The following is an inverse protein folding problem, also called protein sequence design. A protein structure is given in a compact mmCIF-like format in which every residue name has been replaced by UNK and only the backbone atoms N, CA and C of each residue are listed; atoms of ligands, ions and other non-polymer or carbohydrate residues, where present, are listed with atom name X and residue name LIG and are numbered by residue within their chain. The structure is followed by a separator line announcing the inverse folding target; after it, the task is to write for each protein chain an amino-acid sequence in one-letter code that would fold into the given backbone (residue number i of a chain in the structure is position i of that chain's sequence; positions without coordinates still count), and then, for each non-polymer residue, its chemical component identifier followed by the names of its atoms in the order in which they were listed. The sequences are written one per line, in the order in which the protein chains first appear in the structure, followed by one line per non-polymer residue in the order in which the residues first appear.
data_IF_944022131600
#
_entry.id   IF_944022131600
#
_cell.length_a   1.000
_cell.length_b   1.000
_cell.length_c   1.000
_cell.angle_alpha   90.00
_cell.angle_beta   90.00
_cell.angle_gamma   90.00
#
_symmetry.space_group_name_H-M   'P 1'
#
loop_
_entity.id
_entity.type
_entity.pdbx_description
1 polymer ?
#
# COMPACT_ATOMS: atom_id res chain seq x y z
N UNK A 1 -64.53 35.71 -36.82
CA UNK A 1 -64.80 34.61 -37.56
C UNK A 1 -64.08 34.42 -38.64
N UNK A 2 -62.73 35.07 -38.50
CA UNK A 2 -60.93 34.70 -39.33
C UNK A 2 -60.43 34.19 -38.74
N UNK A 3 -60.17 34.06 -37.62
CA UNK A 3 -59.15 32.56 -36.91
C UNK A 3 -59.45 31.14 -36.75
N UNK A 4 -60.87 31.16 -36.92
CA UNK A 4 -60.95 29.51 -36.86
C UNK A 4 -60.80 29.01 -37.29
N UNK A 5 -60.44 29.45 -38.87
CA UNK A 5 -60.64 28.31 -40.00
C UNK A 5 -59.05 28.31 -40.76
N UNK A 6 -58.21 28.55 -39.91
CA UNK A 6 -56.59 28.75 -39.81
C UNK A 6 -56.19 27.43 -38.98
N UNK A 7 -56.63 27.17 -37.84
CA UNK A 7 -56.99 25.76 -37.07
C UNK A 7 -57.48 24.65 -37.63
N UNK A 8 -57.93 25.04 -38.53
CA UNK A 8 -58.79 23.63 -39.32
C UNK A 8 -58.06 22.97 -40.42
N UNK A 9 -57.11 23.74 -41.03
CA UNK A 9 -56.54 23.58 -41.78
C UNK A 9 -55.05 22.70 -41.40
N UNK A 10 -54.46 22.89 -40.30
CA UNK A 10 -53.41 22.90 -39.81
C UNK A 10 -53.73 20.92 -39.21
N UNK A 11 -54.76 21.04 -39.27
CA UNK A 11 -54.94 19.68 -38.38
C UNK A 11 -55.05 18.32 -39.11
N UNK A 12 -55.43 19.12 -40.82
CA UNK A 12 -55.98 17.72 -41.34
C UNK A 12 -54.65 17.81 -41.77
N UNK A 13 -53.51 18.20 -42.11
CA UNK A 13 -52.40 17.91 -42.55
C UNK A 13 -51.01 17.10 -42.00
N UNK A 14 -51.85 17.22 -40.14
CA UNK A 14 -50.96 16.24 -39.40
C UNK A 14 -51.68 14.77 -38.96
N UNK A 15 -52.81 14.49 -39.82
CA UNK A 15 -53.32 13.21 -39.70
C UNK A 15 -52.73 12.47 -41.01
N UNK A 16 -51.99 12.62 -42.05
CA UNK A 16 -52.47 12.55 -43.38
C UNK A 16 -50.35 11.24 -43.11
N UNK A 17 -49.50 11.92 -42.13
CA UNK A 17 -48.48 11.25 -41.99
C UNK A 17 -47.40 10.37 -41.58
N UNK A 18 -49.22 9.64 -40.79
CA UNK A 18 -48.59 8.55 -39.76
C UNK A 18 -48.82 7.22 -40.38
N UNK A 19 -49.21 7.07 -41.46
CA UNK A 19 -50.01 5.62 -42.27
C UNK A 19 -49.10 5.35 -43.49
N UNK A 20 -47.46 5.96 -43.44
CA UNK A 20 -46.81 4.87 -44.04
C UNK A 20 -45.33 4.15 -43.83
N UNK A 21 -45.83 3.41 -42.24
CA UNK A 21 -44.41 2.41 -41.87
C UNK A 21 -44.91 1.60 -41.27
N UNK A 22 -46.01 0.60 -41.82
CA UNK A 22 -46.03 -0.79 -41.46
C UNK A 22 -45.63 -1.39 -42.29
N UNK A 23 -44.45 -2.04 -42.56
CA UNK A 23 -43.86 -3.00 -43.38
C UNK A 23 -42.46 -3.45 -42.86
N UNK A 24 -43.07 -4.60 -43.21
CA UNK A 24 -41.89 -5.79 -42.35
C UNK A 24 -41.06 -5.92 -41.53
N UNK A 25 -41.40 -6.42 -40.41
CA UNK A 25 -40.74 -6.97 -39.38
C UNK A 25 -40.84 -9.04 -39.26
N UNK A 26 -39.11 -8.52 -39.46
CA UNK A 26 -38.54 -10.29 -39.61
C UNK A 26 -38.48 -10.00 -38.51
N UNK A 27 -39.46 -11.08 -37.74
CA UNK A 27 -38.77 -11.39 -36.47
C UNK A 27 -37.86 -12.46 -36.13
N UNK A 28 -35.97 -11.89 -36.74
CA UNK A 28 -34.86 -12.51 -36.17
C UNK A 28 -34.86 -12.79 -34.33
N UNK A 29 -35.17 -13.59 -34.00
CA UNK A 29 -35.08 -13.53 -32.08
C UNK A 29 -33.55 -13.70 -32.27
N UNK A 30 -33.09 -12.54 -31.88
CA UNK A 30 -31.98 -12.46 -31.08
C UNK A 30 -32.02 -12.69 -29.90
N UNK A 31 -31.47 -13.84 -29.53
CA UNK A 31 -31.03 -14.09 -28.43
C UNK A 31 -30.18 -13.21 -27.16
N UNK A 32 -30.92 -12.39 -26.81
CA UNK A 32 -30.13 -11.39 -25.62
C UNK A 32 -28.98 -12.46 -24.75
N UNK A 33 -27.85 -12.65 -25.50
CA UNK A 33 -26.84 -13.34 -24.91
C UNK A 33 -26.38 -11.49 -23.72
N UNK A 34 -27.07 -12.24 -22.53
CA UNK A 34 -26.61 -11.17 -21.53
C UNK A 34 -24.88 -11.18 -21.31
N UNK A 35 -24.55 -11.11 -22.12
CA UNK A 35 -22.83 -10.39 -22.07
C UNK A 35 -22.63 -9.37 -21.27
N UNK A 36 -22.76 -9.24 -20.22
CA UNK A 36 -22.15 -8.91 -19.06
C UNK A 36 -21.04 -8.00 -19.72
N UNK A 37 -20.60 -7.50 -20.66
CA UNK A 37 -19.46 -6.25 -21.11
C UNK A 37 -19.21 -5.76 -19.83
N UNK A 38 -18.21 -6.29 -19.01
CA UNK A 38 -17.41 -5.79 -17.70
C UNK A 38 -16.43 -4.48 -18.47
N UNK A 39 -16.99 -3.66 -17.95
CA UNK A 39 -16.47 -2.38 -18.82
C UNK A 39 -14.66 -2.46 -17.96
N UNK A 40 -13.99 -2.22 -18.91
CA UNK A 40 -12.29 -2.18 -19.25
C UNK A 40 -11.53 -0.84 -18.97
N UNK A 41 -10.62 -0.84 -18.56
CA UNK A 41 -9.49 0.18 -19.09
C UNK A 41 -7.71 -0.45 -19.37
N UNK A 42 -7.19 0.70 -19.56
CA UNK A 42 -6.15 0.23 -19.45
C UNK A 42 -5.02 0.96 -18.64
N UNK A 43 -3.95 0.05 -18.02
CA UNK A 43 -3.25 0.51 -17.32
C UNK A 43 -1.66 0.37 -17.56
N UNK A 44 -1.00 1.88 -17.55
CA UNK A 44 0.61 1.61 -17.36
C UNK A 44 1.03 0.86 -16.76
N UNK A 45 1.90 0.13 -16.76
CA UNK A 45 2.95 -0.97 -15.60
C UNK A 45 4.00 -1.07 -15.98
N UNK A 46 4.77 -1.52 -15.22
CA UNK A 46 6.59 -1.70 -15.78
C UNK A 46 6.41 -2.88 -16.32
N UNK A 47 5.53 -3.62 -17.03
CA UNK A 47 5.50 -4.57 -17.90
C UNK A 47 4.64 -4.61 -18.78
N UNK A 48 4.85 -3.17 -19.16
CA UNK A 48 3.81 -2.64 -20.33
C UNK A 48 1.93 -2.11 -20.11
N UNK A 49 1.79 -2.60 -21.31
CA UNK A 49 0.08 -1.69 -21.32
C UNK A 49 -0.64 -3.56 -20.32
N UNK A 50 -1.68 -2.86 -19.63
CA UNK A 50 -2.26 -4.22 -19.44
C UNK A 50 -4.03 -3.55 -19.49
N UNK A 51 -4.51 -4.38 -20.38
CA UNK A 51 -6.08 -4.35 -19.82
C UNK A 51 -7.09 -5.11 -19.27
N UNK A 52 -7.91 -3.59 -17.71
CA UNK A 52 -7.65 -4.51 -16.43
C UNK A 52 -9.77 -4.29 -16.19
N UNK A 53 -10.31 -4.79 -15.55
CA UNK A 53 -12.06 -4.56 -14.97
C UNK A 53 -11.67 -3.09 -14.42
N UNK A 54 -12.61 -2.02 -15.13
CA UNK A 54 -12.66 -0.75 -14.78
C UNK A 54 -13.08 -1.00 -12.93
N UNK A 55 -13.83 -2.07 -12.28
CA UNK A 55 -14.05 -2.15 -11.12
C UNK A 55 -13.47 -3.44 -10.89
N UNK A 56 -12.39 -3.86 -10.19
CA UNK A 56 -12.21 -5.07 -9.98
C UNK A 56 -12.59 -5.67 -8.95
N UNK A 57 -13.18 -7.17 -9.06
CA UNK A 57 -13.73 -7.37 -7.77
C UNK A 57 -12.83 -9.01 -7.07
N UNK A 58 -12.08 -9.42 -7.86
CA UNK A 58 -11.56 -10.48 -7.08
C UNK A 58 -10.40 -10.25 -7.56
N UNK A 59 -9.36 -10.00 -6.57
CA UNK A 59 -7.96 -9.65 -6.72
C UNK A 59 -6.95 -10.38 -5.98
N UNK A 60 -6.16 -11.18 -7.07
CA UNK A 60 -5.29 -12.05 -6.04
C UNK A 60 -3.71 -11.29 -6.32
N UNK A 61 -3.23 -10.99 -5.07
CA UNK A 61 -2.33 -10.31 -4.34
C UNK A 61 -0.72 -10.84 -3.84
N UNK A 62 0.29 -10.25 -4.28
CA UNK A 62 1.37 -10.38 -3.20
C UNK A 62 2.16 -9.03 -2.64
N UNK A 63 2.70 -9.01 -1.04
CA UNK A 63 3.44 -8.09 -1.39
C UNK A 63 2.43 -6.26 -0.64
N UNK A 64 1.58 -5.91 -1.97
CA UNK A 64 0.30 -5.38 -2.13
C UNK A 64 -1.15 -5.83 -1.30
N UNK A 65 -1.02 -6.73 -0.77
CA UNK A 65 -2.07 -6.96 -0.20
C UNK A 65 -2.78 -5.60 0.52
N UNK A 66 -1.91 -5.32 2.00
CA UNK A 66 -2.68 -4.17 2.40
C UNK A 66 -2.74 -2.79 1.91
N UNK A 67 -2.19 -2.63 0.52
CA UNK A 67 -2.16 -1.09 -0.64
C UNK A 67 -3.97 -1.57 -1.01
N UNK A 68 -3.87 -2.51 -1.32
CA UNK A 68 -5.45 -3.04 -2.03
C UNK A 68 -6.39 -3.07 -1.12
N UNK A 69 -6.09 -3.63 0.21
CA UNK A 69 -7.55 -3.68 0.95
C UNK A 69 -7.51 -2.07 1.62
N UNK A 70 -6.42 -1.76 2.18
CA UNK A 70 -6.81 -0.13 2.66
C UNK A 70 -7.78 0.56 1.65
N UNK A 71 -7.53 0.78 0.65
CA UNK A 71 -8.21 1.20 -0.56
C UNK A 71 -9.83 0.64 -0.54
N UNK A 72 -10.18 -0.40 -0.18
CA UNK A 72 -11.22 -1.25 0.08
C UNK A 72 -10.84 -1.99 -1.33
N UNK A 73 -10.37 -2.66 -2.02
CA UNK A 73 -9.88 -3.92 -3.16
C UNK A 73 -10.22 -5.09 -2.14
N UNK A 74 -11.16 -6.03 -3.60
CA UNK A 74 -12.01 -7.22 -2.70
C UNK A 74 -10.49 -8.17 -3.17
N UNK A 75 -9.77 -8.99 -1.51
CA UNK A 75 -9.01 -9.75 -2.38
C UNK A 75 -9.42 -11.19 -2.15
N UNK A 76 -9.28 -12.11 -2.49
CA UNK A 76 -9.43 -13.73 -2.91
C UNK A 76 -8.35 -14.24 -2.77
N UNK A 77 -7.30 -13.65 -2.73
CA UNK A 77 -5.86 -14.92 -2.31
C UNK A 77 -4.43 -13.84 -2.12
N UNK A 78 -4.14 -14.20 -1.23
CA UNK A 78 -2.96 -13.36 -0.71
C UNK A 78 -1.63 -14.37 -0.21
N UNK A 79 -0.74 -13.80 -0.17
CA UNK A 79 0.93 -14.78 0.78
C UNK A 79 0.33 -14.88 1.88
N UNK A 80 0.93 -16.05 2.32
CA UNK A 80 1.00 -16.32 4.15
C UNK A 80 1.38 -14.93 5.01
N UNK A 81 2.33 -14.32 4.32
CA UNK A 81 3.27 -13.20 4.81
C UNK A 81 2.57 -11.82 4.68
N UNK A 82 2.04 -11.95 3.96
CA UNK A 82 0.75 -10.65 3.58
C UNK A 82 -0.67 -11.01 5.06
N UNK A 83 -0.87 -12.15 4.53
CA UNK A 83 -2.11 -12.32 5.35
C UNK A 83 -1.79 -12.67 7.24
N UNK A 84 -0.20 -12.29 7.52
CA UNK A 84 0.01 -12.03 8.90
C UNK A 84 -0.16 -10.71 9.65
N UNK A 85 -0.74 -9.82 8.29
CA UNK A 85 -0.86 -8.56 8.75
C UNK A 85 -1.60 -8.24 10.14
N UNK A 86 -1.08 -7.94 10.85
CA UNK A 86 -2.01 -7.19 12.08
C UNK A 86 -3.08 -5.87 11.95
N UNK A 87 -2.67 -5.32 10.87
CA UNK A 87 -3.69 -4.07 9.74
C UNK A 87 -4.86 -4.57 9.02
N UNK A 88 -4.70 -5.88 8.51
CA UNK A 88 -5.73 -6.51 8.20
C UNK A 88 -6.61 -7.19 8.68
N UNK A 89 -8.27 -6.57 8.67
CA UNK A 89 -9.29 -6.84 9.33
C UNK A 89 -9.39 -8.54 9.46
N UNK A 90 -10.48 -9.14 10.32
CA UNK A 90 -10.68 -10.29 10.95
C UNK A 90 -11.44 -10.63 9.30
N UNK A 91 -12.42 -9.94 8.55
CA UNK A 91 -13.16 -10.27 7.49
C UNK A 91 -12.27 -10.53 6.20
N UNK A 92 -11.43 -9.18 5.88
CA UNK A 92 -10.86 -9.37 5.05
C UNK A 92 -9.14 -10.63 5.13
N UNK A 93 -9.00 -11.33 6.16
CA UNK A 93 -8.40 -12.17 5.97
C UNK A 93 -9.43 -13.65 6.05
N UNK A 94 -10.84 -13.30 6.75
CA UNK A 94 -11.02 -14.48 6.02
C UNK A 94 -11.58 -14.86 4.65
N UNK A 95 -12.21 -13.96 3.78
CA UNK A 95 -12.34 -13.81 2.84
C UNK A 95 -11.23 -14.19 1.18
N UNK A 96 -9.91 -13.99 1.82
CA UNK A 96 -8.51 -14.55 0.96
C UNK A 96 -7.98 -15.82 1.60
N UNK A 97 -7.94 -15.95 0.13
CA UNK A 97 -6.87 -17.92 0.44
C UNK A 97 -5.65 -17.42 0.86
N UNK A 98 -5.14 -18.19 1.64
CA UNK A 98 -3.79 -18.58 1.77
C UNK A 98 -3.23 -18.99 0.49
N UNK A 99 -2.22 -18.75 -0.37
CA UNK A 99 -1.53 -19.19 -1.30
C UNK A 99 -0.16 -19.47 -0.94
N UNK A 100 0.26 -19.70 0.53
CA UNK A 100 1.49 -19.78 0.87
C UNK A 100 2.62 -18.73 0.74
N UNK A 101 3.86 -18.74 0.84
CA UNK A 101 4.61 -17.98 0.32
C UNK A 101 4.75 -17.45 -1.13
N UNK A 102 4.63 -18.24 -2.31
CA UNK A 102 4.82 -18.27 -4.18
C UNK A 102 2.78 -17.96 -4.46
N UNK A 103 2.85 -17.26 -5.53
CA UNK A 103 1.58 -17.72 -6.17
C UNK A 103 1.58 -18.44 -7.75
N UNK A 104 1.32 -19.53 -6.69
CA UNK A 104 1.53 -20.96 -7.95
C UNK A 104 0.24 -20.39 -8.94
N UNK A 105 0.65 -21.04 -9.87
CA UNK A 105 -0.62 -20.56 -11.32
C UNK A 105 -1.90 -21.62 -10.80
N UNK A 106 -1.77 -22.86 -10.69
CA UNK A 106 -3.32 -23.79 -10.03
C UNK A 106 -3.86 -23.46 -9.02
N UNK A 107 -3.31 -22.76 -7.73
CA UNK A 107 -3.89 -22.29 -7.08
C UNK A 107 -4.93 -20.47 -7.03
N UNK A 108 -3.75 -20.02 -8.19
CA UNK A 108 -4.47 -18.76 -8.37
C UNK A 108 -5.18 -19.28 -9.28
N UNK A 109 -5.20 -20.19 -10.40
CA UNK A 109 -6.49 -20.34 -11.44
C UNK A 109 -7.92 -20.53 -10.69
N UNK A 110 -7.51 -21.71 -9.14
CA UNK A 110 -9.09 -21.46 -8.86
C UNK A 110 -9.75 -20.68 -7.87
N UNK A 111 -8.69 -19.94 -7.80
CA UNK A 111 -9.40 -18.41 -7.58
C UNK A 111 -10.35 -17.64 -8.24
N UNK A 112 -10.67 -17.93 -9.53
CA UNK A 112 -10.65 -17.43 -10.75
C UNK A 112 -10.59 -15.50 -10.32
N UNK A 113 -9.13 -14.77 -10.48
CA UNK A 113 -9.65 -13.20 -10.07
C UNK A 113 -9.86 -13.12 -11.17
N UNK A 114 -10.12 -11.59 -11.06
CA UNK A 114 -10.37 -10.59 -12.37
C UNK A 114 -9.27 -9.61 -12.48
N UNK A 115 -8.50 -9.61 -11.95
CA UNK A 115 -6.93 -9.00 -11.49
C UNK A 115 -6.15 -9.38 -10.78
N UNK A 116 -4.24 -9.41 -11.22
CA UNK A 116 -3.96 -10.18 -10.42
C UNK A 116 -2.65 -8.75 -10.01
N UNK A 117 -2.43 -8.70 -9.01
CA UNK A 117 -1.12 -7.53 -8.13
C UNK A 117 -0.39 -7.69 -7.87
N UNK A 118 1.41 -7.99 -8.36
CA UNK A 118 2.64 -8.73 -8.04
C UNK A 118 3.63 -7.64 -7.88
N UNK A 119 4.55 -7.75 -7.19
CA UNK A 119 6.09 -7.24 -7.20
C UNK A 119 7.20 -8.45 -8.02
N UNK A 120 6.93 -9.61 -8.23
CA UNK A 120 7.40 -10.19 -8.77
C UNK A 120 7.25 -10.29 -10.38
N UNK A 121 8.44 -9.91 -11.09
CA UNK A 121 8.32 -9.96 -12.86
C UNK A 121 8.00 -11.06 -13.06
N UNK A 122 8.41 -12.46 -12.55
CA UNK A 122 8.23 -13.95 -13.14
C UNK A 122 6.78 -13.82 -13.17
N UNK A 123 5.76 -13.51 -12.15
CA UNK A 123 4.69 -13.72 -11.81
C UNK A 123 3.58 -13.40 -13.25
N UNK A 124 4.27 -12.23 -14.10
CA UNK A 124 3.48 -11.44 -15.11
C UNK A 124 3.47 -12.96 -16.41
N UNK A 125 4.99 -13.58 -16.70
CA UNK A 125 5.21 -15.04 -17.45
C UNK A 125 3.82 -15.76 -17.08
N UNK A 126 3.75 -15.92 -15.78
CA UNK A 126 3.58 -17.15 -15.28
C UNK A 126 2.26 -17.10 -15.12
N UNK A 127 1.08 -16.14 -15.02
CA UNK A 127 0.05 -16.04 -14.44
C UNK A 127 -1.27 -15.09 -15.58
N UNK A 128 -0.14 -14.16 -16.43
CA UNK A 128 -0.78 -13.44 -17.21
C UNK A 128 -2.02 -14.19 -18.16
N UNK A 129 -2.32 -15.60 -18.20
CA UNK A 129 -3.03 -16.68 -18.87
C UNK A 129 -4.64 -16.79 -17.84
N UNK A 130 -4.37 -17.04 -17.06
CA UNK A 130 -5.61 -17.00 -15.74
C UNK A 130 -5.90 -15.69 -15.35
N UNK A 131 -5.56 -14.33 -15.48
CA UNK A 131 -6.26 -13.15 -15.45
C UNK A 131 -4.87 -11.44 -15.82
N UNK A 132 -5.34 -10.70 -15.94
CA UNK A 132 -4.81 -9.66 -16.31
C UNK A 132 -3.70 -9.49 -14.82
N UNK A 133 -2.58 -8.98 -15.28
CA UNK A 133 -1.43 -9.36 -14.21
C UNK A 133 -1.15 -7.45 -14.30
N UNK A 134 -1.30 -6.49 -13.03
CA UNK A 134 -0.71 -5.77 -13.17
C UNK A 134 0.96 -5.67 -11.96
N UNK A 135 2.00 -5.72 -12.50
CA UNK A 135 3.27 -5.59 -11.70
C UNK A 135 3.69 -4.26 -11.48
N UNK A 136 4.12 -4.22 -10.43
CA UNK A 136 4.80 -3.20 -9.92
C UNK A 136 5.91 -3.22 -9.21
N UNK A 137 7.06 -3.08 -9.36
CA UNK A 137 8.24 -3.20 -9.06
C UNK A 137 8.42 -2.90 -7.55
N UNK A 138 9.04 -3.97 -6.65
CA UNK A 138 9.01 -2.84 -4.78
C UNK A 138 9.62 -1.78 -5.10
N UNK A 139 9.35 -0.53 -4.29
CA UNK A 139 9.84 -0.04 -3.63
C UNK A 139 9.87 1.36 -4.75
N UNK A 140 8.86 1.42 -6.45
CA UNK A 140 8.48 2.21 -7.24
C UNK A 140 7.22 2.88 -6.97
N UNK A 141 7.06 2.98 -5.82
CA UNK A 141 5.56 3.74 -5.78
C UNK A 141 5.61 4.89 -4.91
N UNK A 142 7.19 5.03 -4.81
CA UNK A 142 7.39 6.76 -4.25
C UNK A 142 7.26 6.51 -2.74
N UNK A 143 6.41 7.60 -2.16
CA UNK A 143 6.32 7.86 -0.79
C UNK A 143 4.81 7.35 -0.25
N UNK A 144 4.34 7.25 0.73
CA UNK A 144 3.38 6.59 1.23
C UNK A 144 1.93 7.34 0.18
N UNK A 145 1.80 8.47 0.38
CA UNK A 145 1.10 9.38 -0.30
C UNK A 145 0.84 9.26 -1.82
N UNK A 146 2.15 9.01 -2.77
CA UNK A 146 2.29 8.69 -3.53
C UNK A 146 1.72 7.01 -3.92
N UNK A 147 1.97 6.26 -3.21
CA UNK A 147 1.57 4.78 -3.38
C UNK A 147 0.33 4.45 -3.01
N UNK A 148 -0.66 5.26 -1.97
CA UNK A 148 -1.89 5.50 -1.96
C UNK A 148 -2.59 6.18 -2.85
N UNK A 149 -2.22 7.14 -3.95
CA UNK A 149 -2.75 7.20 -5.17
C UNK A 149 -2.39 6.73 -5.90
N UNK A 150 -1.37 6.03 -6.81
CA UNK A 150 -1.29 5.07 -7.50
C UNK A 150 -1.94 3.92 -7.21
N UNK A 151 -2.20 3.39 -6.19
CA UNK A 151 -3.53 2.17 -5.82
C UNK A 151 -4.93 2.39 -6.33
N UNK A 152 -4.95 3.76 -5.82
CA UNK A 152 -6.50 4.51 -6.75
C UNK A 152 -6.63 5.13 -7.71
N UNK A 153 -5.72 5.06 -8.47
CA UNK A 153 -5.70 4.59 -10.04
C UNK A 153 -5.76 3.14 -10.35
N UNK A 154 -4.84 1.91 -9.48
CA UNK A 154 -4.95 0.78 -10.29
C UNK A 154 -6.27 0.32 -10.42
N UNK A 155 -6.69 0.31 -8.48
CA UNK A 155 -8.42 0.49 -8.35
C UNK A 155 -9.51 0.85 -8.95
N UNK A 156 -9.35 2.35 -9.37
CA UNK A 156 -10.20 2.88 -9.57
C UNK A 156 -10.78 3.48 -8.55
N UNK A 157 -10.19 3.53 -7.56
CA UNK A 157 -10.38 4.51 -6.22
C UNK A 157 -10.02 5.78 -6.21
N UNK A 158 -10.09 6.50 -6.92
CA UNK A 158 -9.36 7.98 -7.04
C UNK A 158 -9.37 8.85 -5.44
N UNK A 159 -11.08 9.03 -5.36
CA UNK A 159 -11.27 9.49 -4.49
C UNK A 159 -11.10 8.64 -2.73
N UNK A 160 -11.44 7.52 -2.87
CA UNK A 160 -10.62 6.73 -1.34
C UNK A 160 -9.18 6.60 -0.96
N UNK A 161 -8.31 7.26 -2.70
CA UNK A 161 -7.26 7.47 -2.25
C UNK A 161 -7.10 8.77 -1.51
N UNK A 162 -8.02 9.40 -2.41
CA UNK A 162 -7.32 11.37 -2.09
C UNK A 162 -8.03 11.53 -0.59
N UNK A 163 -9.36 11.18 -0.15
CA UNK A 163 -9.83 10.94 1.55
C UNK A 163 -8.65 10.53 1.98
N UNK A 164 -8.28 9.12 1.92
CA UNK A 164 -6.97 8.74 2.97
C UNK A 164 -5.71 9.83 3.00
N UNK A 165 -4.89 10.30 1.61
CA UNK A 165 -4.24 10.96 1.82
C UNK A 165 -4.47 12.70 2.78
N UNK A 166 -5.61 12.89 2.67
CA UNK A 166 -6.50 14.37 3.44
C UNK A 166 -6.15 13.79 4.95
N UNK A 167 -6.66 12.65 5.43
CA UNK A 167 -7.05 11.77 6.39
C UNK A 167 -5.56 11.55 7.26
N UNK A 168 -4.81 11.16 6.39
CA UNK A 168 -3.16 10.95 6.88
C UNK A 168 -2.25 12.29 6.92
N UNK A 169 -2.51 13.53 6.03
CA UNK A 169 -1.83 14.98 6.95
C UNK A 169 -2.40 15.26 7.64
N UNK A 170 -3.53 15.21 7.97
CA UNK A 170 -4.31 15.79 9.86
C UNK A 170 -3.80 15.11 10.46
N UNK A 171 -3.67 13.30 10.70
CA UNK A 171 -2.94 12.88 11.39
C UNK A 171 -1.87 13.35 11.93
N UNK A 172 -0.67 13.01 10.93
CA UNK A 172 1.05 13.74 10.88
C UNK A 172 1.34 14.96 11.54
N UNK A 173 -0.11 15.49 11.13
CA UNK A 173 0.20 17.16 11.43
C UNK A 173 -0.01 17.14 13.01
N UNK A 174 -1.14 16.50 13.42
CA UNK A 174 -1.76 16.39 14.66
C UNK A 174 -0.55 15.80 16.05
N UNK A 175 -0.12 14.70 15.12
CA UNK A 175 0.99 14.07 16.09
C UNK A 175 2.23 14.70 15.93
N UNK A 176 2.87 15.04 15.03
CA UNK A 176 4.60 15.87 15.04
C UNK A 176 3.52 17.44 16.20
N UNK A 177 2.67 18.28 16.00
CA UNK A 177 2.01 19.02 17.09
C UNK A 177 2.36 18.40 18.45
N UNK A 178 2.19 16.98 18.79
CA UNK A 178 2.13 16.53 20.14
C UNK A 178 3.54 16.23 20.36
N UNK A 179 4.25 15.82 19.20
CA UNK A 179 6.06 15.59 19.64
C UNK A 179 6.66 17.18 19.71
N UNK A 180 6.40 17.96 19.52
CA UNK A 180 7.01 19.73 19.68
C UNK A 180 6.49 20.22 20.70
N UNK A 181 5.39 19.60 21.28
CA UNK A 181 4.80 20.34 22.27
C UNK A 181 6.08 19.51 23.74
N UNK A 182 6.23 18.45 22.99
CA UNK A 182 7.01 17.40 24.54
C UNK A 182 8.38 17.71 23.94
N UNK A 183 8.97 19.20 23.24
CA UNK A 183 10.45 19.37 23.23
C UNK A 183 10.98 18.67 22.07
N UNK A 184 10.52 17.57 21.48
CA UNK A 184 11.21 16.85 20.36
C UNK A 184 9.98 17.71 18.64
N UNK A 185 11.34 18.73 17.99
CA UNK A 185 10.92 19.15 16.55
C UNK A 185 11.34 18.01 15.54
N UNK A 186 10.31 17.45 14.54
CA UNK A 186 10.82 16.62 13.90
C UNK A 186 11.49 17.09 12.94
N UNK A 187 11.57 17.93 12.30
CA UNK A 187 12.63 18.59 10.95
C UNK A 187 13.37 18.81 11.65
N UNK A 188 14.13 19.16 13.02
CA UNK A 188 15.37 19.63 13.41
C UNK A 188 15.98 18.18 13.84
N UNK A 189 15.14 16.89 13.90
CA UNK A 189 15.45 15.98 14.52
C UNK A 189 16.28 14.74 13.93
N UNK A 190 17.35 14.13 14.06
CA UNK A 190 17.85 12.75 12.94
C UNK A 190 17.02 11.31 13.22
N UNK A 191 16.51 10.09 12.85
CA UNK A 191 16.16 8.98 12.93
C UNK A 191 16.71 8.28 12.88
N UNK A 192 17.77 7.17 13.37
CA UNK A 192 18.01 5.86 12.75
C UNK A 192 16.81 4.42 12.84
N UNK A 193 16.89 3.56 11.79
CA UNK A 193 16.47 2.69 11.36
C UNK A 193 16.80 1.51 11.94
N UNK A 194 16.83 0.71 12.82
CA UNK A 194 18.14 -0.60 13.13
C UNK A 194 17.22 -1.86 13.36
N UNK A 195 17.10 -2.53 12.42
CA UNK A 195 16.57 -3.82 12.76
C UNK A 195 17.70 -5.18 12.93
N UNK A 196 17.24 -6.65 13.61
CA UNK A 196 18.37 -7.33 13.81
C UNK A 196 17.28 -8.41 13.62
N UNK A 197 18.14 -9.40 12.33
CA UNK A 197 17.20 -10.17 11.53
C UNK A 197 18.80 -11.51 11.44
N UNK A 198 18.22 -12.41 12.39
CA UNK A 198 19.15 -13.63 12.20
C UNK A 198 20.14 -13.56 12.47
N UNK A 199 20.41 -12.82 13.66
CA UNK A 199 21.87 -12.46 14.46
C UNK A 199 22.37 -11.65 14.26
N UNK A 200 21.79 -10.64 12.76
CA UNK A 200 22.74 -10.04 12.45
C UNK A 200 21.98 -8.37 12.28
N UNK A 201 23.15 -7.34 12.50
CA UNK A 201 22.41 -6.03 12.05
C UNK A 201 21.94 -5.59 11.26
N UNK A 202 20.75 -4.60 10.88
CA UNK A 202 20.98 -4.26 9.73
C UNK A 202 20.15 -3.05 10.11
N UNK A 203 20.95 -1.62 8.83
CA UNK A 203 20.18 0.26 8.81
C UNK A 203 18.68 -0.11 7.99
N UNK A 204 18.13 0.40 8.16
CA UNK A 204 16.75 0.52 6.89
C UNK A 204 17.22 2.01 6.46
N UNK A 205 16.53 2.48 5.20
CA UNK A 205 16.26 3.29 4.43
C UNK A 205 14.44 3.41 4.88
N UNK A 206 13.95 4.67 4.74
CA UNK A 206 12.50 5.05 5.08
C UNK A 206 11.75 4.16 4.13
N UNK A 207 12.40 3.61 2.84
CA UNK A 207 11.22 3.31 1.91
C UNK A 207 10.69 1.54 2.29
N UNK A 208 11.68 0.98 2.93
CA UNK A 208 12.04 -0.67 3.03
C UNK A 208 10.76 -1.05 4.13
N UNK A 209 10.28 -0.34 4.67
CA UNK A 209 8.81 -0.30 6.07
C UNK A 209 9.55 -0.18 7.20
N UNK A 210 9.65 -1.34 8.39
CA UNK A 210 10.45 -1.10 10.07
C UNK A 210 10.06 0.37 10.34
N UNK A 211 8.54 1.19 10.14
CA UNK A 211 8.07 2.57 10.25
C UNK A 211 8.47 3.94 9.43
N UNK A 212 9.44 3.51 8.67
CA UNK A 212 10.17 4.68 7.98
C UNK A 212 9.27 5.66 7.17
N UNK A 213 8.46 5.04 6.55
CA UNK A 213 7.43 5.74 6.03
C UNK A 213 6.58 6.87 7.24
N UNK A 214 6.44 6.72 8.23
CA UNK A 214 5.52 7.07 9.29
C UNK A 214 6.58 7.66 10.01
N UNK A 215 8.11 7.56 10.05
CA UNK A 215 8.84 8.64 10.56
C UNK A 215 9.32 9.91 9.45
N UNK A 216 9.42 9.22 8.57
CA UNK A 216 9.69 10.39 7.43
C UNK A 216 8.94 11.28 6.97
N UNK A 217 7.95 10.22 5.98
CA UNK A 217 6.78 10.81 5.36
C UNK A 217 6.20 11.75 6.33
N UNK A 218 5.58 10.83 6.71
CA UNK A 218 4.27 11.57 8.46
C UNK A 218 5.01 12.06 9.41
N UNK A 219 5.82 12.20 9.97
CA UNK A 219 6.12 12.74 11.12
C UNK A 219 7.25 13.92 10.64
N UNK A 220 7.89 13.91 9.46
CA UNK A 220 9.00 14.56 8.73
C UNK A 220 9.97 15.29 9.50
N UNK A 221 10.24 13.73 10.69
CA UNK A 221 11.78 13.43 10.90
C UNK A 221 13.07 13.48 9.83
N UNK A 222 14.09 13.26 9.95
CA UNK A 222 14.76 13.75 9.17
C UNK A 222 16.25 12.26 8.82
N UNK A 223 16.74 10.97 7.69
CA UNK A 223 17.75 10.03 8.14
C UNK A 223 19.14 10.69 7.86
N UNK A 224 19.91 10.27 9.26
CA UNK A 224 21.18 10.82 9.31
C UNK A 224 21.80 10.92 7.40
N UNK A 225 23.27 10.93 6.76
CA UNK A 225 23.33 11.35 5.57
C UNK A 225 23.44 10.01 4.79
N UNK A 226 24.38 8.89 5.92
CA UNK A 226 24.71 8.01 5.26
C UNK A 226 23.73 6.91 5.56
N UNK A 227 22.65 6.77 6.01
CA UNK A 227 21.37 6.39 5.68
C UNK A 227 20.45 6.72 4.41
N UNK A 228 20.84 8.00 4.66
CA UNK A 228 19.68 8.42 2.85
C UNK A 228 20.10 7.79 1.83
N UNK A 229 21.69 7.38 1.81
CA UNK A 229 22.36 7.06 1.10
C UNK A 229 21.84 5.33 0.61
N UNK A 230 21.18 4.71 1.92
CA UNK A 230 21.10 3.31 1.85
C UNK A 230 19.67 3.53 1.23
N UNK A 231 18.87 4.82 1.83
CA UNK A 231 17.24 4.66 1.21
C UNK A 231 17.27 4.69 -0.36
N UNK A 232 18.54 5.86 -0.82
CA UNK A 232 18.53 6.28 -2.33
C UNK A 232 18.95 4.83 -2.93
N UNK A 233 19.24 3.81 -2.60
CA UNK A 233 20.01 2.58 -3.00
C UNK A 233 19.26 1.21 -3.01
N UNK A 234 19.71 0.60 -2.00
CA UNK A 234 19.20 -0.82 -1.35
C UNK A 234 18.34 -0.92 -0.67
N UNK A 235 18.48 0.03 0.05
CA UNK A 235 16.47 -0.01 1.13
C UNK A 235 17.20 -0.16 2.43
N UNK A 236 18.27 -1.37 2.82
CA UNK A 236 18.62 -1.75 3.71
C UNK A 236 20.19 -2.32 3.62
N UNK A 237 21.21 -2.28 4.75
CA UNK A 237 22.61 -2.82 4.67
C UNK A 237 22.80 -3.24 5.91
N UNK A 238 23.02 -4.58 5.90
CA UNK A 238 23.92 -5.60 7.33
C UNK A 238 25.17 -4.05 7.72
N UNK A 239 24.99 -4.30 8.98
CA UNK A 239 26.34 -3.49 9.38
C UNK A 239 27.00 -4.37 10.44
N UNK A 240 28.39 -3.77 10.93
CA UNK A 240 28.75 -4.09 12.16
C UNK A 240 28.68 -3.19 13.16
N UNK A 241 29.11 -3.70 13.98
CA UNK A 241 28.82 -2.73 15.73
C UNK A 241 30.06 -1.91 15.15
N UNK A 242 31.11 -1.62 15.05
CA UNK A 242 32.31 -0.94 14.45
C UNK A 242 31.75 0.28 13.41
N UNK A 243 30.63 0.01 12.65
CA UNK A 243 30.68 1.29 11.54
C UNK A 243 29.29 1.78 12.24
N UNK A 244 28.67 1.74 13.03
CA UNK A 244 27.26 2.16 14.43
C UNK A 244 27.54 3.50 14.35
N UNK A 245 28.67 4.39 14.64
CA UNK A 245 29.00 5.57 14.87
C UNK A 245 28.45 6.04 13.45
N UNK A 246 28.60 6.01 12.25
CA UNK A 246 28.23 6.38 10.75
C UNK A 246 26.97 6.80 10.55
N UNK A 247 26.10 5.78 11.57
CA UNK A 247 24.55 5.97 11.34
C UNK A 247 24.08 6.67 12.55
N UNK A 248 24.81 7.01 13.28
CA UNK A 248 24.45 7.98 14.47
C UNK A 248 23.15 9.09 13.95
N UNK A 249 22.18 8.94 14.88
CA UNK A 249 20.74 9.84 15.03
C UNK A 249 20.53 10.14 16.37
N UNK A 250 19.94 11.44 16.75
CA UNK A 250 19.02 11.54 17.69
C UNK A 250 18.40 10.81 18.30
N UNK A 251 17.38 10.10 17.41
CA UNK A 251 16.68 8.91 18.24
C UNK A 251 16.94 7.62 17.38
N UNK A 252 16.87 6.16 17.90
CA UNK A 252 17.04 5.25 17.56
C UNK A 252 15.68 4.42 17.47
N UNK A 253 15.57 4.24 16.34
CA UNK A 253 14.15 3.13 16.34
C UNK A 253 14.74 1.74 15.93
N UNK A 254 14.76 0.35 16.79
CA UNK A 254 15.24 -0.31 16.92
C UNK A 254 14.13 -1.69 16.77
N UNK A 255 14.10 -2.80 15.75
CA UNK A 255 13.14 -4.10 15.26
C UNK A 255 14.07 -4.96 15.35
N UNK A 256 13.37 -6.12 16.16
CA UNK A 256 13.52 -7.29 15.79
C UNK A 256 12.86 -8.95 15.38
N UNK A 257 13.34 -9.57 14.49
CA UNK A 257 12.55 -10.43 13.85
C UNK A 257 12.42 -11.22 15.13
N UNK A 258 11.25 -12.19 15.42
CA UNK A 258 10.79 -12.72 16.52
C UNK A 258 10.79 -14.50 15.94
N UNK A 259 11.53 -14.75 14.71
CA UNK A 259 11.43 -16.05 14.10
C UNK A 259 12.70 -16.76 14.38
N UNK A 260 12.85 -17.32 15.30
CA UNK A 260 14.12 -17.72 15.64
C UNK A 260 14.78 -17.41 17.07
N UNK A 261 13.97 -18.12 18.20
CA UNK A 261 14.05 -17.99 19.65
C UNK A 261 15.61 -17.50 20.08
N UNK A 262 16.66 -17.90 19.25
CA UNK A 262 17.75 -18.31 19.98
C UNK A 262 19.07 -16.81 19.58
N UNK A 263 18.98 -16.87 18.31
CA UNK A 263 20.41 -16.36 17.76
C UNK A 263 19.94 -14.53 18.07
N UNK A 264 18.69 -14.27 17.73
CA UNK A 264 18.64 -12.30 17.89
C UNK A 264 18.27 -12.10 19.13
N UNK A 265 18.05 -12.99 20.87
CA UNK A 265 17.98 -12.39 21.65
C UNK A 265 19.46 -11.94 22.41
N UNK A 266 20.32 -13.21 21.79
CA UNK A 266 21.56 -13.06 22.10
C UNK A 266 22.49 -11.75 21.54
N UNK A 267 22.27 -11.90 20.31
CA UNK A 267 22.87 -11.07 19.42
C UNK A 267 22.46 -9.17 19.90
N UNK A 268 20.81 -8.92 20.65
CA UNK A 268 20.37 -8.18 20.85
C UNK A 268 21.24 -7.56 22.56
N UNK A 269 21.65 -8.42 23.08
CA UNK A 269 22.06 -8.97 24.11
C UNK A 269 23.78 -8.37 24.01
N UNK A 270 24.42 -8.54 23.19
CA UNK A 270 25.60 -8.08 23.10
C UNK A 270 26.21 -7.01 22.26
N UNK A 271 25.25 -6.79 21.25
CA UNK A 271 24.75 -5.08 21.16
C UNK A 271 24.67 -4.60 22.24
N UNK A 272 23.83 -4.52 23.33
CA UNK A 272 23.33 -3.36 24.18
C UNK A 272 24.85 -3.38 24.98
N UNK A 273 25.61 -4.77 24.91
CA UNK A 273 26.71 -4.24 25.96
C UNK A 273 27.63 -3.96 25.37
N UNK A 274 27.71 -3.71 24.38
CA UNK A 274 29.31 -3.63 22.98
C UNK A 274 29.20 -1.45 23.76
N UNK A 275 30.62 -1.62 23.54
CA UNK A 275 30.81 0.01 23.93
C UNK A 275 30.56 0.72 22.86
N UNK A 276 30.77 0.35 21.99
CA UNK A 276 30.14 1.64 20.89
C UNK A 276 28.71 1.93 20.73
N UNK A 277 27.91 0.63 20.59
CA UNK A 277 26.68 0.99 20.86
C UNK A 277 26.32 2.03 21.92
N UNK A 278 26.53 1.68 23.34
CA UNK A 278 26.87 2.55 24.72
C UNK A 278 27.10 4.19 24.26
N UNK A 279 28.19 4.13 23.44
CA UNK A 279 28.83 5.52 23.27
C UNK A 279 27.57 6.08 22.36
N UNK A 280 26.92 5.86 21.25
CA UNK A 280 25.92 6.57 20.85
C UNK A 280 24.84 7.80 21.20
N UNK A 281 24.65 9.02 20.62
CA UNK A 281 24.12 10.18 21.39
C UNK A 281 22.79 9.59 21.69
N UNK A 282 21.76 8.98 21.05
CA UNK A 282 20.32 8.25 21.38
C UNK A 282 20.64 7.18 22.44
N UNK A 283 21.62 6.36 22.42
CA UNK A 283 21.56 5.35 23.45
C UNK A 283 22.08 6.07 25.09
N UNK A 284 22.96 6.97 25.56
CA UNK A 284 22.84 8.11 26.18
C UNK A 284 22.18 8.85 26.76
N UNK A 285 20.87 9.30 25.85
CA UNK A 285 19.96 9.89 26.19
C UNK A 285 18.51 9.19 26.50
N UNK A 286 18.87 8.05 26.51
CA UNK A 286 17.96 6.66 26.47
C UNK A 286 16.72 6.93 25.30
N UNK A 287 17.15 7.68 24.14
CA UNK A 287 15.90 7.40 22.65
C UNK A 287 16.37 6.44 22.09
N UNK A 288 16.11 5.32 22.70
CA UNK A 288 16.57 3.78 21.61
C UNK A 288 15.00 3.48 22.11
N UNK A 289 13.97 3.83 20.68
CA UNK A 289 12.72 3.02 20.94
C UNK A 289 12.63 1.82 20.91
N UNK A 290 12.09 0.51 21.16
CA UNK A 290 11.60 -0.42 20.63
C UNK A 290 10.11 -0.66 20.28
N UNK A 291 10.14 -1.05 19.28
CA UNK A 291 8.71 -1.52 18.82
C UNK A 291 8.75 -3.03 18.40
N UNK A 292 6.60 -3.27 18.54
CA UNK A 292 6.97 -4.36 18.64
C UNK A 292 6.77 -4.56 16.51
N UNK A 293 8.25 -5.68 16.15
CA UNK A 293 8.73 -6.06 14.69
C UNK A 293 7.36 -6.18 14.18
N UNK A 294 6.21 -6.71 14.39
CA UNK A 294 5.33 -7.47 13.68
C UNK A 294 4.22 -5.95 12.92
N UNK A 295 4.50 -4.99 13.96
CA UNK A 295 3.14 -3.66 13.51
C UNK A 295 4.12 -3.06 12.84
N UNK A 296 5.21 -2.77 12.99
CA UNK A 296 6.45 -1.49 12.18
C UNK A 296 6.85 -2.90 10.76
N UNK A 297 7.21 -3.91 10.38
CA UNK A 297 7.70 -4.54 9.36
C UNK A 297 6.44 -3.79 7.98
N UNK A 298 5.29 -3.63 7.86
CA UNK A 298 4.15 -3.48 6.91
C UNK A 298 4.62 -1.99 6.58
N UNK A 299 4.02 -1.82 5.25
CA UNK A 299 4.20 -0.47 4.75
C UNK A 299 2.67 0.16 3.77
N UNK A 300 1.99 -0.24 3.96
CA UNK A 300 0.70 0.04 3.30
C UNK A 300 0.22 1.15 3.97
N UNK A 301 -1.02 1.82 3.24
CA UNK A 301 -1.73 3.21 3.83
C UNK A 301 -2.00 2.93 5.01
N UNK A 302 -2.91 1.66 5.57
CA UNK A 302 -3.72 1.38 6.70
C UNK A 302 -1.96 1.09 7.98
N UNK A 303 -0.52 0.40 7.65
CA UNK A 303 0.00 0.52 8.77
C UNK A 303 0.67 1.58 8.80
N UNK A 304 0.95 2.19 7.89
CA UNK A 304 1.69 3.19 8.20
C UNK A 304 1.00 4.58 8.80
N UNK A 305 -0.19 4.51 8.85
CA UNK A 305 -1.20 5.34 9.47
C UNK A 305 -1.39 5.22 11.18
N UNK A 306 -1.80 4.05 11.58
CA UNK A 306 -1.07 3.40 12.77
C UNK A 306 -0.20 3.35 13.59
N UNK A 307 1.16 3.31 12.34
CA UNK A 307 2.85 3.62 13.05
C UNK A 307 2.92 4.85 13.07
N UNK A 308 2.10 6.23 12.81
CA UNK A 308 2.40 7.66 13.20
C UNK A 308 2.27 7.61 14.80
N UNK A 309 0.61 6.89 15.02
CA UNK A 309 0.61 6.91 16.14
C UNK A 309 1.00 6.49 17.51
N UNK A 310 1.79 4.98 16.99
CA UNK A 310 2.63 4.31 18.22
C UNK A 310 3.61 4.87 18.14
N UNK A 311 4.46 5.08 17.21
CA UNK A 311 5.87 6.17 17.13
C UNK A 311 5.56 6.69 17.98
N UNK A 312 4.75 7.60 17.92
CA UNK A 312 4.35 9.46 18.92
C UNK A 312 4.16 8.87 20.02
N UNK A 313 3.26 7.85 20.58
CA UNK A 313 2.95 7.70 22.07
C UNK A 313 4.93 6.67 22.52
N UNK A 314 4.97 6.02 21.72
CA UNK A 314 5.97 5.70 22.35
C UNK A 314 7.72 6.79 22.36
N UNK A 315 7.55 7.60 21.64
CA UNK A 315 8.70 8.83 22.20
C UNK A 315 8.11 9.37 23.14
N UNK A 316 6.54 10.04 23.17
CA UNK A 316 6.18 10.47 24.20
C UNK A 316 6.96 9.72 25.69
N UNK A 317 6.89 8.62 25.93
CA UNK A 317 7.33 7.97 26.84
C UNK A 317 8.79 8.03 27.25
N UNK A 318 9.86 8.60 26.31
CA UNK A 318 10.70 8.70 26.74
C UNK A 318 11.30 10.37 27.13
N UNK A 319 10.20 11.32 26.18
CA UNK A 319 10.59 12.48 26.24
C UNK A 319 11.06 13.02 27.59
#
# INVERSE_FOLDING_TARGET
MKKMHTYLKVMTVALLAVLFLAGCGQSSSSKSSNDKTTSTRVLKTAAGKVKVPLHPKRIVTNVYTGDVASLGGHIVGATSLDLASPYLTKAQKKAATNLGLTMKPEAVLKLKPDMIVTSNEADVKALKKIAPVVYIPYGSTGNIEQTATKFGQILNRKKQAADWNAKFKAETKQQAKRLTKAGITPSKTTIGIYDMQNGKLFVDGAKWGRGGQALTTGLGFKLPAAMQKIDAGPGFQQVSTESLKKYSADWLFFGSTTTGKSSNTQAISDLKSNPIWKSLPAVKANHVVQLPFNKMYYFDPTAVYQQVKLITDAMLKKA
#
